data_IF_487749794719
#
_entry.id   IF_487749794719
#
_cell.length_a   1.000
_cell.length_b   1.000
_cell.length_c   1.000
_cell.angle_alpha   90.00
_cell.angle_beta   90.00
_cell.angle_gamma   90.00
#
_symmetry.space_group_name_H-M   'P 1'
#
loop_
_entity.id
_entity.type
_entity.pdbx_description
1 polymer ?
#
# COMPACT_ATOMS: atom_id res chain seq x y z
N UNK A 1 -24.74 21.43 0.87
CA UNK A 1 -24.29 21.72 -0.18
C UNK A 1 -24.27 23.24 -0.13
N UNK A 2 -22.86 23.83 -0.03
CA UNK A 2 -22.56 25.10 0.02
C UNK A 2 -20.48 24.92 -0.95
N UNK A 3 -20.97 25.12 -1.63
CA UNK A 3 -19.86 25.10 -2.70
C UNK A 3 -19.67 26.74 -2.84
N UNK A 4 -18.04 27.39 -1.85
CA UNK A 4 -17.72 28.87 -2.29
C UNK A 4 -16.81 28.80 -3.23
N UNK A 5 -16.65 29.21 -4.68
CA UNK A 5 -15.87 29.12 -5.72
C UNK A 5 -15.02 30.57 -4.99
N UNK A 6 -13.80 30.55 -5.15
CA UNK A 6 -12.75 31.08 -4.95
C UNK A 6 -11.99 31.63 -6.65
N UNK A 7 -12.58 32.74 -7.67
CA UNK A 7 -11.68 33.06 -8.32
C UNK A 7 -11.15 34.54 -8.14
N UNK A 8 -10.07 34.56 -8.50
CA UNK A 8 -9.31 35.89 -8.80
C UNK A 8 -7.79 35.57 -8.51
N UNK A 9 -6.60 35.76 -9.02
CA UNK A 9 -6.20 36.35 -9.98
C UNK A 9 -4.72 36.99 -9.97
N UNK A 10 -3.25 36.64 -10.10
CA UNK A 10 -2.80 38.03 -10.36
C UNK A 10 -1.60 38.69 -9.14
N UNK A 11 -0.66 38.35 -9.22
CA UNK A 11 0.52 39.32 -9.37
C UNK A 11 1.81 38.62 -10.04
N UNK A 12 2.11 38.66 -10.99
CA UNK A 12 3.68 38.56 -12.17
C UNK A 12 4.35 39.34 -11.70
N UNK A 13 5.57 39.15 -11.23
CA UNK A 13 6.71 39.66 -10.51
C UNK A 13 7.76 39.18 -10.92
N UNK A 14 8.57 39.71 -12.34
CA UNK A 14 9.83 39.30 -13.30
C UNK A 14 10.83 40.03 -12.80
N UNK A 15 11.76 38.80 -12.31
CA UNK A 15 13.62 38.92 -13.03
C UNK A 15 14.15 40.60 -12.40
N UNK A 16 15.10 39.90 -11.62
CA UNK A 16 17.00 40.52 -11.87
C UNK A 16 17.97 39.72 -11.84
N UNK A 17 18.17 39.53 -12.78
CA UNK A 17 19.78 39.10 -13.40
C UNK A 17 20.59 39.76 -12.65
N UNK A 18 21.69 38.69 -12.31
CA UNK A 18 23.19 38.97 -11.77
C UNK A 18 23.89 38.09 -12.54
N UNK A 19 25.16 39.12 -13.58
CA UNK A 19 25.56 38.20 -14.27
C UNK A 19 27.15 38.29 -13.47
N UNK A 20 28.00 36.96 -14.31
CA UNK A 20 29.70 37.75 -13.95
C UNK A 20 30.30 36.09 -13.18
N UNK A 21 31.41 35.93 -13.46
CA UNK A 21 31.73 35.21 -14.59
C UNK A 21 32.94 34.33 -14.09
N UNK A 22 33.22 33.11 -14.97
CA UNK A 22 34.20 33.09 -15.14
C UNK A 22 34.64 31.57 -15.95
N UNK A 23 35.18 32.18 -16.86
CA UNK A 23 35.34 31.84 -17.91
C UNK A 23 36.65 30.21 -17.85
N UNK A 24 35.97 29.03 -18.70
CA UNK A 24 36.87 27.82 -19.50
C UNK A 24 36.23 27.24 -20.75
N UNK A 25 36.59 27.40 -21.65
CA UNK A 25 36.02 27.36 -23.30
C UNK A 25 36.58 25.69 -23.31
N UNK A 26 35.61 24.50 -23.86
CA UNK A 26 35.98 24.40 -25.48
C UNK A 26 34.97 23.80 -25.85
N UNK A 27 35.16 24.16 -27.25
CA UNK A 27 34.36 24.02 -28.34
C UNK A 27 33.93 22.60 -28.89
N UNK A 28 32.71 23.08 -29.87
CA UNK A 28 32.27 22.38 -31.18
C UNK A 28 31.69 20.99 -31.29
N UNK A 29 31.07 20.34 -31.72
CA UNK A 29 29.77 20.96 -32.25
C UNK A 29 29.20 19.51 -32.72
N UNK A 30 27.61 19.48 -33.31
CA UNK A 30 26.71 19.22 -34.35
C UNK A 30 26.47 18.00 -34.53
N UNK A 31 25.37 17.44 -34.12
CA UNK A 31 24.37 16.88 -35.32
C UNK A 31 24.44 15.23 -35.44
N UNK A 32 22.94 14.87 -34.99
CA UNK A 32 22.21 14.41 -36.13
C UNK A 32 22.05 12.51 -35.45
N UNK A 33 20.39 12.35 -35.20
CA UNK A 33 19.99 11.35 -35.43
C UNK A 33 19.98 10.20 -35.34
N UNK A 34 19.90 9.20 -34.05
CA UNK A 34 19.18 7.67 -34.11
C UNK A 34 17.88 7.44 -33.60
N UNK A 35 16.93 7.16 -34.04
CA UNK A 35 15.65 6.35 -33.12
C UNK A 35 15.95 5.04 -32.93
N UNK A 36 15.99 4.73 -31.65
CA UNK A 36 15.92 3.46 -31.11
C UNK A 36 14.93 3.63 -29.82
N UNK A 37 13.39 3.54 -30.50
CA UNK A 37 11.85 3.07 -30.25
C UNK A 37 11.99 1.86 -29.71
N UNK A 38 12.82 1.59 -28.42
CA UNK A 38 12.63 -0.21 -28.17
C UNK A 38 11.43 -0.30 -27.82
N UNK A 39 10.20 -0.92 -28.72
CA UNK A 39 8.61 -1.53 -28.66
C UNK A 39 9.40 -2.56 -27.88
N UNK A 40 9.16 -2.46 -26.90
CA UNK A 40 8.83 -3.71 -25.47
C UNK A 40 7.59 -3.67 -25.37
N UNK A 41 7.09 -4.14 -26.33
CA UNK A 41 5.50 -4.98 -26.49
C UNK A 41 5.64 -5.96 -25.23
N UNK A 42 5.11 -5.87 -24.48
CA UNK A 42 4.42 -7.12 -23.38
C UNK A 42 4.60 -8.25 -24.04
N UNK A 43 4.86 -9.11 -23.80
CA UNK A 43 4.87 -10.52 -24.74
C UNK A 43 3.65 -11.01 -23.37
N UNK A 44 2.47 -10.86 -24.25
CA UNK A 44 0.79 -11.15 -23.66
C UNK A 44 0.91 -12.71 -23.40
N UNK A 45 1.07 -12.88 -22.47
CA UNK A 45 0.99 -14.82 -22.06
C UNK A 45 -0.07 -14.57 -21.97
N UNK A 46 -0.56 -15.13 -22.94
CA UNK A 46 -2.24 -16.35 -23.17
C UNK A 46 -2.15 -17.32 -21.99
N UNK A 47 -2.38 -16.39 -21.35
CA UNK A 47 -3.19 -17.11 -20.03
C UNK A 47 -4.43 -18.77 -20.72
N UNK A 48 -3.40 -20.18 -19.94
CA UNK A 48 -4.64 -21.01 -19.80
C UNK A 48 -5.88 -20.65 -19.61
N UNK A 49 -6.90 -19.94 -19.77
CA UNK A 49 -7.81 -19.93 -19.74
C UNK A 49 -8.37 -20.98 -18.49
N UNK A 50 -8.68 -20.79 -17.29
CA UNK A 50 -9.04 -22.02 -15.70
C UNK A 50 -7.69 -21.93 -14.97
N UNK A 51 -6.46 -21.67 -15.13
CA UNK A 51 -5.71 -22.03 -14.00
C UNK A 51 -4.80 -20.91 -13.03
N UNK A 52 -5.50 -21.02 -11.98
CA UNK A 52 -4.98 -19.62 -11.19
C UNK A 52 -3.34 -19.39 -10.95
N UNK A 53 -3.02 -18.29 -11.42
CA UNK A 53 -1.67 -18.20 -11.44
C UNK A 53 -0.51 -18.60 -10.72
N UNK A 54 0.55 -18.90 -10.65
CA UNK A 54 1.65 -19.49 -9.26
C UNK A 54 1.63 -18.12 -8.27
N UNK A 55 1.67 -17.14 -8.91
CA UNK A 55 1.56 -16.10 -7.99
C UNK A 55 0.88 -15.61 -7.16
N UNK A 56 -0.22 -16.15 -7.09
CA UNK A 56 -1.92 -16.04 -6.49
C UNK A 56 -1.61 -17.11 -5.69
N UNK A 57 -1.32 -18.07 -5.65
CA UNK A 57 -1.24 -19.51 -4.72
C UNK A 57 -0.22 -18.80 -3.76
N UNK A 58 1.18 -18.51 -4.31
CA UNK A 58 1.80 -18.01 -3.63
C UNK A 58 1.71 -16.79 -2.63
N UNK A 59 0.96 -16.18 -2.94
CA UNK A 59 0.98 -14.91 -2.36
C UNK A 59 -1.01 -15.18 -1.12
N UNK A 60 -1.50 -16.37 -1.33
CA UNK A 60 -2.31 -16.99 -0.52
C UNK A 60 -1.57 -17.44 0.63
N UNK A 61 -0.34 -18.45 0.28
CA UNK A 61 0.20 -18.86 1.15
C UNK A 61 0.86 -18.26 2.00
N UNK A 62 1.11 -17.40 1.68
CA UNK A 62 2.45 -16.32 2.12
C UNK A 62 1.30 -15.51 3.44
N UNK A 63 -0.04 -15.45 2.64
CA UNK A 63 -0.98 -14.70 3.79
C UNK A 63 -1.24 -15.73 4.86
N UNK A 64 -1.22 -16.74 4.98
CA UNK A 64 -1.19 -17.98 5.88
C UNK A 64 -0.41 -17.53 6.74
N UNK A 65 0.73 -17.52 5.97
CA UNK A 65 1.98 -16.91 6.89
C UNK A 65 2.18 -15.88 7.99
N UNK A 66 1.71 -14.99 7.58
CA UNK A 66 0.90 -13.87 7.85
C UNK A 66 0.11 -14.23 9.61
N UNK A 67 -0.94 -14.85 8.73
CA UNK A 67 -2.36 -14.82 9.82
C UNK A 67 -1.93 -15.33 11.15
N UNK A 68 -1.01 -16.59 10.85
CA UNK A 68 -0.51 -17.64 11.68
C UNK A 68 0.07 -16.74 13.01
N UNK A 69 1.05 -15.62 12.42
CA UNK A 69 1.92 -15.38 13.64
C UNK A 69 1.84 -13.80 14.06
N UNK A 70 0.83 -12.94 12.99
CA UNK A 70 0.59 -12.02 13.49
C UNK A 70 -0.80 -11.81 13.20
N UNK A 71 -1.79 -10.91 14.26
CA UNK A 71 -3.20 -10.55 13.91
C UNK A 71 -3.32 -9.17 12.96
N UNK A 72 -3.63 -9.25 11.74
CA UNK A 72 -3.63 -8.65 10.53
C UNK A 72 -5.45 -8.56 10.10
N UNK A 73 -5.85 -7.10 9.94
CA UNK A 73 -6.67 -6.72 8.63
C UNK A 73 -6.72 -6.89 7.57
N UNK A 74 -7.87 -7.39 7.26
CA UNK A 74 -8.17 -7.37 5.58
C UNK A 74 -7.36 -6.50 4.62
N UNK A 75 -7.39 -5.48 4.95
CA UNK A 75 -6.64 -4.33 4.41
C UNK A 75 -5.06 -3.92 4.67
N UNK A 76 -4.85 -4.46 6.15
CA UNK A 76 -3.46 -4.59 6.47
C UNK A 76 -2.57 -5.21 5.69
N UNK A 77 -3.17 -6.82 5.68
CA UNK A 77 -2.56 -7.72 4.97
C UNK A 77 -2.60 -8.10 3.38
N UNK A 78 -3.56 -7.20 2.89
CA UNK A 78 -3.47 -6.74 1.52
C UNK A 78 -2.35 -5.83 1.35
N UNK A 79 -2.29 -4.51 2.20
CA UNK A 79 -1.36 -3.67 1.84
C UNK A 79 -0.15 -4.32 2.16
N UNK A 80 0.46 -5.20 2.98
CA UNK A 80 1.60 -6.25 3.18
C UNK A 80 1.85 -6.90 2.51
N UNK A 81 0.93 -7.43 1.26
CA UNK A 81 1.13 -8.29 0.34
C UNK A 81 2.10 -7.32 -0.39
N UNK A 82 1.26 -6.08 -0.89
CA UNK A 82 1.95 -5.43 -2.20
C UNK A 82 3.22 -4.82 -1.65
N UNK A 83 3.35 -4.01 -0.63
CA UNK A 83 4.22 -3.10 -0.21
C UNK A 83 5.62 -3.89 0.02
N UNK A 84 5.61 -4.88 0.65
CA UNK A 84 6.34 -5.36 1.29
C UNK A 84 6.99 -7.03 0.48
N UNK A 85 5.96 -7.83 0.40
CA UNK A 85 6.22 -8.93 -0.52
C UNK A 85 6.22 -8.59 -1.87
N UNK A 86 5.66 -7.48 -2.64
CA UNK A 86 6.21 -7.34 -3.72
C UNK A 86 4.94 -8.08 -5.02
N UNK A 87 4.26 -8.57 -4.03
CA UNK A 87 3.08 -9.26 -5.21
C UNK A 87 2.17 -8.09 -5.44
N UNK A 88 1.63 -8.52 -7.05
CA UNK A 88 1.07 -7.90 -7.91
C UNK A 88 -0.20 -7.76 -7.11
N UNK A 89 -0.66 -5.97 -6.79
CA UNK A 89 -2.57 -6.05 -6.66
C UNK A 89 -3.25 -6.79 -6.23
N UNK A 90 -3.69 -7.44 -7.83
CA UNK A 90 -4.37 -8.72 -8.00
C UNK A 90 -4.03 -9.97 -7.05
N UNK A 91 -2.91 -10.24 -7.00
CA UNK A 91 -2.20 -11.33 -6.26
C UNK A 91 -2.92 -11.37 -4.94
N UNK A 92 -2.24 -10.35 -4.56
CA UNK A 92 -2.77 -9.86 -2.98
C UNK A 92 -4.46 -9.45 -2.76
N UNK A 93 -4.84 -9.23 -3.69
CA UNK A 93 -6.41 -8.77 -3.45
C UNK A 93 -7.27 -10.40 -3.69
N UNK A 94 -6.57 -11.16 -4.67
CA UNK A 94 -6.64 -12.79 -4.64
C UNK A 94 -6.48 -13.16 -3.23
N UNK A 95 -5.30 -12.96 -2.83
CA UNK A 95 -4.81 -14.13 -1.32
C UNK A 95 -5.90 -13.66 -0.32
N UNK A 96 -6.45 -12.02 0.20
CA UNK A 96 -7.17 -11.87 0.99
C UNK A 96 -8.48 -12.22 0.44
N UNK A 97 -9.23 -12.17 -0.60
CA UNK A 97 -10.59 -12.71 -1.01
C UNK A 97 -10.82 -14.18 -0.56
N UNK A 98 -9.67 -15.14 -1.07
CA UNK A 98 -9.79 -16.51 -0.92
C UNK A 98 -9.11 -17.45 0.48
N UNK A 99 -8.67 -16.17 1.43
CA UNK A 99 -8.35 -17.12 2.22
C UNK A 99 -9.67 -17.29 3.31
N UNK A 100 -9.28 -18.45 3.93
CA UNK A 100 -10.44 -19.11 5.11
C UNK A 100 -9.69 -18.88 6.58
N UNK A 101 -10.32 -17.46 6.74
CA UNK A 101 -9.91 -16.99 8.29
C UNK A 101 -11.24 -16.40 8.79
N UNK A 102 -11.22 -16.22 10.10
CA UNK A 102 -11.83 -15.53 10.71
C UNK A 102 -11.13 -14.43 11.59
N UNK A 103 -11.98 -12.93 10.35
CA UNK A 103 -11.17 -11.69 11.00
C UNK A 103 -11.48 -11.19 12.38
N UNK A 104 -12.35 -11.99 13.37
CA UNK A 104 -12.42 -11.29 14.19
C UNK A 104 -11.68 -11.96 15.32
N UNK A 105 -11.12 -13.09 14.78
CA UNK A 105 -10.05 -13.80 15.66
C UNK A 105 -8.34 -12.88 15.28
N UNK A 106 -8.45 -12.51 14.19
CA UNK A 106 -7.34 -11.94 13.92
C UNK A 106 -6.95 -10.46 14.57
N UNK A 107 -8.79 -9.59 14.67
CA UNK A 107 -8.36 -8.80 15.47
C UNK A 107 -7.49 -8.93 17.21
N UNK A 108 -8.76 -9.94 17.85
CA UNK A 108 -8.63 -10.36 19.11
C UNK A 108 -7.48 -10.93 19.24
N UNK A 109 -6.25 -11.35 18.18
CA UNK A 109 -5.11 -11.33 18.40
C UNK A 109 -4.47 -10.77 18.34
N UNK A 110 -4.26 -9.53 17.56
CA UNK A 110 -3.63 -8.23 17.44
C UNK A 110 -3.86 -7.45 18.45
N UNK A 111 -4.92 -7.71 19.40
CA UNK A 111 -5.46 -6.73 20.23
C UNK A 111 -5.04 -6.95 21.37
N UNK A 112 -4.63 -8.54 21.73
CA UNK A 112 -4.33 -9.29 22.65
C UNK A 112 -2.59 -8.66 22.26
N UNK A 113 -1.66 -8.87 21.33
CA UNK A 113 -0.36 -8.32 20.98
C UNK A 113 -0.27 -6.42 21.74
N UNK A 114 -0.73 -5.90 21.46
CA UNK A 114 -0.87 -4.45 22.44
C UNK A 114 -1.51 -4.53 23.62
N UNK A 115 -2.25 -5.46 24.35
CA UNK A 115 -2.33 -5.22 25.41
C UNK A 115 -1.03 -5.74 26.50
N UNK A 116 -0.40 -7.14 25.63
CA UNK A 116 0.91 -7.82 26.12
C UNK A 116 2.09 -6.72 26.06
N UNK A 117 2.16 -6.01 24.57
CA UNK A 117 3.30 -5.53 24.50
C UNK A 117 3.63 -3.89 24.81
N UNK A 118 2.69 -3.58 24.88
CA UNK A 118 2.84 -1.59 25.06
C UNK A 118 1.25 -1.75 26.17
N UNK A 119 1.04 -2.40 26.91
CA UNK A 119 -0.09 -2.20 27.87
C UNK A 119 -1.21 -1.36 27.80
N UNK A 120 -2.08 -1.25 26.85
CA UNK A 120 -2.88 -0.20 26.28
C UNK A 120 -4.10 -1.27 26.69
N UNK A 121 -4.89 0.40 26.84
CA UNK A 121 -6.18 0.08 27.73
C UNK A 121 -7.47 -0.55 26.43
N UNK A 122 -8.46 -1.40 26.95
CA UNK A 122 -9.18 -1.63 25.59
C UNK A 122 -9.52 -0.88 24.74
N UNK A 123 -9.78 0.88 25.47
CA UNK A 123 -10.51 1.15 24.44
C UNK A 123 -8.98 2.30 23.61
N UNK A 124 -8.18 2.06 23.80
CA UNK A 124 -7.28 2.32 22.83
C UNK A 124 -6.82 1.36 21.70
N UNK A 125 -6.66 0.14 23.08
CA UNK A 125 -6.71 -0.85 21.75
C UNK A 125 -7.71 -0.52 20.20
N UNK A 126 -9.30 -0.49 20.81
CA UNK A 126 -10.19 -0.23 20.24
C UNK A 126 -9.55 0.57 19.00
N UNK A 127 -9.27 1.87 19.28
CA UNK A 127 -8.85 3.33 18.20
C UNK A 127 -7.70 2.92 17.58
N UNK A 128 -6.64 1.81 17.81
CA UNK A 128 -5.63 1.67 17.33
C UNK A 128 -5.94 0.43 16.21
N UNK A 129 -6.78 -0.76 16.78
CA UNK A 129 -7.40 -1.18 15.30
C UNK A 129 -7.82 -1.01 14.40
N UNK A 130 -8.87 0.26 14.73
CA UNK A 130 -9.38 1.08 13.47
C UNK A 130 -8.69 1.57 12.83
N UNK A 131 -8.12 2.86 13.72
CA UNK A 131 -7.39 4.19 13.23
C UNK A 131 -6.06 3.93 12.46
N UNK A 132 -5.21 2.62 12.54
CA UNK A 132 -4.23 2.13 12.45
C UNK A 132 -3.50 0.69 11.67
N UNK A 133 -4.34 -0.42 11.95
CA UNK A 133 -4.76 -1.24 11.69
C UNK A 133 -5.27 -1.94 10.85
N UNK A 134 -6.23 -0.92 10.74
CA UNK A 134 -7.32 -1.09 9.62
C UNK A 134 -8.40 -2.25 9.47
N UNK A 135 -8.56 -2.60 10.98
CA UNK A 135 -9.85 -3.47 11.22
C UNK A 135 -11.19 -2.73 10.74
N UNK A 136 -12.44 -3.71 10.86
CA UNK A 136 -13.75 -3.26 10.82
C UNK A 136 -14.12 -2.65 12.12
N UNK A 137 -14.97 -1.41 12.55
CA UNK A 137 -15.41 -1.13 13.70
C UNK A 137 -16.02 -2.47 14.42
N UNK A 138 -16.56 -3.52 13.82
CA UNK A 138 -17.36 -4.67 14.18
C UNK A 138 -16.04 -5.65 14.80
N UNK A 139 -15.25 -5.89 14.07
CA UNK A 139 -13.95 -6.96 14.27
C UNK A 139 -13.01 -6.06 15.69
N UNK A 140 -12.94 -4.99 15.93
CA UNK A 140 -12.45 -3.55 16.83
C UNK A 140 -13.16 -4.37 18.18
N UNK A 141 -14.18 -3.89 17.73
CA UNK A 141 -15.28 -4.65 18.95
C UNK A 141 -15.23 -5.63 19.46
N UNK A 142 -15.17 -6.85 18.78
CA UNK A 142 -15.31 -8.16 18.80
C UNK A 142 -14.22 -8.38 20.18
N UNK A 143 -13.04 -7.73 19.03
CA UNK A 143 -11.79 -8.15 19.97
C UNK A 143 -11.89 -7.23 21.68
N UNK A 144 -12.00 -6.17 21.64
CA UNK A 144 -12.25 -5.75 23.15
C UNK A 144 -13.04 -6.26 23.60
N UNK A 145 -13.90 -6.95 23.28
CA UNK A 145 -15.25 -7.60 24.30
C UNK A 145 -14.52 -9.28 24.68
N UNK A 146 -13.57 -9.30 23.91
CA UNK A 146 -12.99 -10.75 24.58
C UNK A 146 -11.54 -10.72 24.85
N UNK A 147 -10.67 -9.45 25.07
CA UNK A 147 -9.02 -9.21 25.42
C UNK A 147 -9.30 -10.34 26.66
N UNK A 148 -10.03 -10.28 28.17
CA UNK A 148 -9.28 -11.15 29.02
C UNK A 148 -9.95 -12.49 29.39
N UNK A 149 -10.40 -12.79 27.83
CA UNK A 149 -10.70 -14.27 27.96
C UNK A 149 -9.99 -15.64 27.31
#
# INVERSE_FOLDING_TARGET
MKKLIYLGLISLSTTVLVACSSTSSNAISKKKDDKIEKSSKPAEIKKKEGEIPTEYKTALIKAGQYLDTVGMSKAGLEKQLVEFEKFSPEAAKYAVDNIKTDWNKQALKKGKDYVKTVAMSPEAVRGQLVNFEKFTQAEADYAVANLDK
#
